data_IF_926717241775
#
_entry.id   IF_926717241775
#
_cell.length_a   1.000
_cell.length_b   1.000
_cell.length_c   1.000
_cell.angle_alpha   90.00
_cell.angle_beta   90.00
_cell.angle_gamma   90.00
#
_symmetry.space_group_name_H-M   'P 1'
#
loop_
_entity.id
_entity.type
_entity.pdbx_description
1 polymer ?
#
# COMPACT_ATOMS: atom_id res chain seq x y z
N UNK A 1 14.12 38.09 -16.65
CA UNK A 1 15.43 37.50 -15.54
C UNK A 1 15.09 36.28 -15.50
N UNK A 2 14.95 35.00 -16.42
CA UNK A 2 14.60 34.04 -15.81
C UNK A 2 15.97 33.37 -15.34
N UNK A 3 14.95 32.29 -14.57
CA UNK A 3 15.95 31.09 -13.79
C UNK A 3 14.94 30.07 -13.68
N UNK A 4 15.41 29.03 -14.68
CA UNK A 4 14.83 27.87 -15.34
C UNK A 4 15.45 27.01 -14.46
N UNK A 5 14.49 26.59 -12.99
CA UNK A 5 15.10 25.31 -12.06
C UNK A 5 14.94 24.31 -12.94
N UNK A 6 16.24 23.76 -13.12
CA UNK A 6 16.19 22.21 -13.84
C UNK A 6 16.23 21.09 -12.51
N UNK A 7 15.25 20.92 -11.59
CA UNK A 7 15.10 20.02 -10.63
C UNK A 7 15.66 18.34 -11.35
N UNK A 8 16.79 18.05 -10.85
CA UNK A 8 16.91 16.61 -11.60
C UNK A 8 16.62 15.56 -10.79
N UNK A 9 15.66 14.75 -11.63
CA UNK A 9 14.61 13.67 -10.64
C UNK A 9 16.23 12.26 -11.03
N UNK A 10 16.47 12.26 -9.79
CA UNK A 10 17.18 11.04 -9.93
C UNK A 10 16.11 9.83 -9.80
N UNK A 11 16.01 9.11 -10.81
CA UNK A 11 15.34 7.58 -10.93
C UNK A 11 15.90 6.89 -9.39
N UNK A 12 14.86 6.02 -9.27
CA UNK A 12 14.86 5.35 -7.84
C UNK A 12 15.58 4.26 -8.57
N UNK A 13 16.94 3.72 -7.99
CA UNK A 13 17.02 2.28 -8.31
C UNK A 13 16.48 1.28 -7.53
N UNK A 14 15.79 0.27 -7.58
CA UNK A 14 15.22 -1.02 -7.30
C UNK A 14 16.48 -1.58 -6.19
N UNK A 15 15.94 -1.59 -5.11
CA UNK A 15 16.84 -2.34 -4.12
C UNK A 15 16.49 -4.08 -4.96
N UNK A 16 18.28 -4.73 -5.16
CA UNK A 16 18.52 -6.01 -5.28
C UNK A 16 17.95 -6.48 -3.65
N UNK A 17 17.04 -7.18 -3.99
CA UNK A 17 16.54 -8.07 -2.89
C UNK A 17 17.68 -9.35 -2.83
N UNK A 18 18.09 -9.73 -2.26
CA UNK A 18 18.70 -11.02 -1.92
C UNK A 18 17.78 -12.22 -2.21
N UNK A 19 18.03 -13.40 -2.84
CA UNK A 19 17.54 -14.43 -3.29
C UNK A 19 16.64 -15.39 -2.28
N UNK A 20 15.60 -15.40 -2.79
CA UNK A 20 14.69 -16.57 -2.49
C UNK A 20 14.49 -17.33 -3.34
N UNK A 21 14.71 -18.44 -3.92
CA UNK A 21 13.99 -19.79 -5.14
C UNK A 21 13.35 -18.69 -6.01
N UNK A 22 13.92 -18.59 -7.38
CA UNK A 22 13.35 -17.81 -8.35
C UNK A 22 12.46 -18.86 -9.34
N UNK A 23 11.27 -19.14 -8.62
CA UNK A 23 9.86 -19.68 -9.83
C UNK A 23 9.48 -18.74 -10.79
N UNK A 24 9.22 -18.83 -11.76
CA UNK A 24 8.59 -18.30 -13.08
C UNK A 24 7.44 -17.88 -12.87
N UNK A 25 6.49 -17.82 -11.94
CA UNK A 25 5.29 -17.26 -11.12
C UNK A 25 5.88 -16.26 -10.20
N UNK A 26 6.77 -16.39 -9.50
CA UNK A 26 7.47 -15.43 -8.48
C UNK A 26 8.54 -14.11 -9.59
N UNK A 27 8.94 -14.50 -10.64
CA UNK A 27 9.62 -13.67 -11.74
C UNK A 27 8.30 -12.77 -12.14
N UNK A 28 7.16 -13.26 -12.71
CA UNK A 28 6.19 -12.63 -13.35
C UNK A 28 5.40 -11.47 -12.15
N UNK A 29 5.49 -11.60 -10.83
CA UNK A 29 4.68 -10.98 -10.17
C UNK A 29 5.28 -10.18 -9.70
N UNK A 30 7.23 -10.09 -9.54
CA UNK A 30 7.85 -9.05 -9.25
C UNK A 30 8.06 -8.08 -10.09
N UNK A 31 8.15 -8.37 -11.37
CA UNK A 31 7.62 -7.14 -13.15
C UNK A 31 6.54 -6.81 -13.20
N UNK A 32 5.12 -7.72 -12.86
CA UNK A 32 3.97 -6.73 -12.83
C UNK A 32 4.27 -5.49 -11.32
N UNK A 33 4.44 -5.87 -10.14
CA UNK A 33 5.02 -4.96 -9.42
C UNK A 33 5.29 -3.94 -9.62
N UNK A 34 6.87 -4.26 -10.33
CA UNK A 34 7.61 -3.18 -10.83
C UNK A 34 6.89 -2.26 -11.59
N UNK A 35 6.11 -2.51 -12.65
CA UNK A 35 5.43 -1.39 -13.20
C UNK A 35 4.49 -0.50 -13.01
N UNK A 36 3.77 -1.59 -12.40
CA UNK A 36 2.36 -0.97 -11.20
C UNK A 36 2.95 -0.04 -10.81
N UNK A 37 3.93 0.16 -9.71
CA UNK A 37 4.72 1.09 -8.94
C UNK A 37 5.15 2.09 -10.00
N UNK A 38 6.05 1.89 -10.62
CA UNK A 38 6.59 3.37 -12.05
C UNK A 38 5.57 3.67 -12.18
N UNK A 39 4.00 3.30 -13.08
CA UNK A 39 3.40 4.03 -13.40
C UNK A 39 2.53 4.39 -11.95
N UNK A 40 2.36 4.01 -11.02
CA UNK A 40 1.71 4.85 -9.83
C UNK A 40 2.65 5.91 -9.33
N UNK A 41 4.47 5.69 -9.39
CA UNK A 41 4.94 7.56 -9.33
C UNK A 41 5.06 8.47 -9.99
N UNK A 42 5.13 8.22 -11.51
CA UNK A 42 5.69 8.87 -13.02
C UNK A 42 4.38 9.22 -13.23
N UNK A 43 2.40 8.56 -12.96
CA UNK A 43 1.46 8.93 -13.36
C UNK A 43 1.31 8.76 -14.72
N UNK A 44 1.87 9.31 -15.90
CA UNK A 44 1.95 8.93 -17.12
C UNK A 44 3.39 8.73 -18.22
N UNK A 45 3.44 7.58 -18.65
CA UNK A 45 4.90 7.02 -19.44
C UNK A 45 4.62 6.26 -20.40
N UNK A 46 5.48 6.09 -21.71
CA UNK A 46 5.57 5.63 -22.74
C UNK A 46 6.08 4.01 -22.33
N UNK A 47 5.80 2.87 -23.18
CA UNK A 47 6.88 2.10 -23.16
C UNK A 47 8.14 1.58 -23.07
N UNK A 48 8.97 2.68 -23.72
CA UNK A 48 9.99 2.72 -23.30
C UNK A 48 10.77 3.34 -22.35
N UNK A 49 10.18 4.24 -21.97
CA UNK A 49 10.03 4.93 -20.87
C UNK A 49 9.88 3.88 -19.27
N UNK A 50 9.00 2.98 -19.52
CA UNK A 50 8.64 1.75 -18.39
C UNK A 50 9.92 1.11 -18.59
N UNK A 51 10.08 0.51 -20.51
CA UNK A 51 10.96 -0.36 -20.09
C UNK A 51 12.61 0.21 -19.29
N UNK A 52 13.00 1.46 -19.66
CA UNK A 52 14.42 2.24 -19.33
C UNK A 52 14.16 2.29 -17.51
N UNK A 53 13.36 2.76 -17.16
CA UNK A 53 13.15 3.09 -15.63
C UNK A 53 12.94 1.42 -14.69
N UNK A 54 12.08 0.58 -15.35
CA UNK A 54 12.44 -0.72 -14.67
C UNK A 54 13.08 -1.32 -14.77
N UNK A 55 14.07 -1.58 -15.92
CA UNK A 55 14.86 -2.20 -16.40
C UNK A 55 14.38 -3.61 -17.13
N UNK A 56 13.51 -3.61 -17.54
CA UNK A 56 13.06 -4.87 -17.94
C UNK A 56 12.77 -4.98 -19.54
N UNK A 57 12.84 -5.86 -20.28
CA UNK A 57 12.82 -5.91 -22.09
C UNK A 57 11.70 -5.48 -22.20
N UNK A 58 11.77 -4.97 -23.55
CA UNK A 58 10.54 -4.14 -24.26
C UNK A 58 9.58 -5.11 -24.85
N UNK A 59 10.04 -6.70 -25.20
CA UNK A 59 8.85 -7.24 -24.72
C UNK A 59 8.36 -8.08 -23.85
N UNK A 60 9.26 -7.87 -22.34
CA UNK A 60 8.17 -8.10 -21.06
C UNK A 60 7.28 -6.96 -21.11
N UNK A 61 7.59 -5.69 -21.31
CA UNK A 61 6.76 -4.41 -21.14
C UNK A 61 5.84 -4.99 -21.75
N UNK A 62 5.60 -5.10 -23.15
CA UNK A 62 4.49 -5.50 -24.05
C UNK A 62 3.74 -5.96 -23.57
N UNK A 63 4.34 -7.38 -23.13
CA UNK A 63 3.27 -8.10 -23.21
C UNK A 63 2.32 -8.27 -21.50
N UNK A 64 3.20 -7.52 -20.37
CA UNK A 64 2.39 -7.05 -19.23
C UNK A 64 1.54 -6.08 -19.36
N UNK A 65 1.23 -4.61 -20.39
CA UNK A 65 0.88 -3.90 -20.81
C UNK A 65 -0.51 -4.46 -21.34
N UNK A 66 -0.32 -5.05 -22.03
CA UNK A 66 -1.68 -5.87 -23.03
C UNK A 66 -2.50 -6.66 -21.81
N UNK A 67 -1.79 -6.98 -20.88
CA UNK A 67 -2.76 -8.05 -19.86
C UNK A 67 -3.19 -6.92 -18.74
N UNK A 68 -2.52 -5.73 -18.68
CA UNK A 68 -2.57 -4.71 -17.99
C UNK A 68 -4.60 -3.71 -18.28
N UNK A 69 -4.06 -3.39 -19.76
CA UNK A 69 -5.02 -3.19 -21.26
C UNK A 69 -6.35 -3.99 -20.81
N UNK A 70 -6.27 -5.97 -20.93
CA UNK A 70 -7.39 -6.40 -20.87
C UNK A 70 -8.14 -6.53 -19.63
N UNK A 71 -7.18 -6.33 -18.56
CA UNK A 71 -8.16 -6.11 -17.07
C UNK A 71 -8.49 -4.80 -16.93
N UNK A 72 -8.35 -3.90 -17.42
CA UNK A 72 -8.78 -2.52 -17.07
C UNK A 72 -8.07 -1.46 -16.48
N UNK A 73 -6.98 -2.46 -16.45
CA UNK A 73 -6.53 -0.99 -15.07
C UNK A 73 -5.12 0.08 -15.66
N UNK A 74 -5.21 -0.13 -16.88
CA UNK A 74 -4.00 0.87 -17.75
C UNK A 74 -5.26 1.61 -18.98
N UNK A 75 -4.94 2.43 -19.31
CA UNK A 75 -5.50 2.96 -20.21
C UNK A 75 -4.22 3.72 -21.23
N UNK A 76 -4.89 3.62 -22.69
CA UNK A 76 -3.24 4.25 -23.74
C UNK A 76 -4.44 5.78 -23.75
N UNK A 77 -3.59 7.06 -23.63
CA UNK A 77 -3.64 8.26 -23.53
C UNK A 77 -3.21 8.85 -24.47
N UNK A 78 -3.70 9.17 -25.37
CA UNK A 78 -2.74 10.46 -26.40
C UNK A 78 -2.05 10.05 -26.97
N UNK A 79 -1.08 11.11 -27.73
CA UNK A 79 0.13 10.77 -28.59
C UNK A 79 1.32 12.00 -28.00
N UNK A 80 2.72 11.55 -27.30
CA UNK A 80 2.97 12.55 -26.89
C UNK A 80 3.72 13.22 -28.45
N UNK A 81 4.02 14.93 -28.45
CA UNK A 81 4.26 15.48 -29.79
C UNK A 81 5.46 15.47 -29.45
N UNK A 82 6.39 15.03 -30.54
CA UNK A 82 7.54 15.48 -30.69
C UNK A 82 8.20 16.47 -31.02
N UNK A 83 8.55 16.79 -29.67
CA UNK A 83 9.49 18.24 -30.30
C UNK A 83 10.72 18.08 -30.57
N UNK A 84 10.87 17.47 -31.21
CA UNK A 84 12.26 16.85 -31.84
C UNK A 84 12.27 16.30 -33.38
N UNK A 85 12.61 17.71 -34.04
CA UNK A 85 12.65 17.15 -35.68
C UNK A 85 13.32 15.61 -35.84
N UNK A 86 12.63 14.35 -35.30
CA UNK A 86 13.52 13.30 -35.68
C UNK A 86 12.68 12.04 -35.90
N UNK A 87 12.91 11.64 -37.09
CA UNK A 87 11.66 10.30 -37.40
C UNK A 87 11.73 9.75 -36.59
N UNK A 88 10.33 9.22 -35.47
CA UNK A 88 9.95 8.53 -34.70
C UNK A 88 8.55 8.57 -34.83
N UNK A 89 7.71 7.22 -34.71
CA UNK A 89 6.82 7.68 -34.97
C UNK A 89 6.17 8.05 -33.21
N UNK A 90 4.95 8.90 -32.86
CA UNK A 90 4.75 9.32 -32.02
C UNK A 90 4.31 8.15 -30.71
N UNK A 91 5.30 8.31 -29.54
CA UNK A 91 5.01 7.17 -28.14
C UNK A 91 3.93 7.08 -27.60
N UNK A 92 2.99 6.14 -27.58
CA UNK A 92 1.99 5.80 -27.05
C UNK A 92 1.93 5.92 -25.27
N UNK A 93 1.35 7.07 -24.95
CA UNK A 93 1.45 7.18 -23.29
C UNK A 93 0.09 6.30 -22.38
N UNK A 94 1.08 5.98 -21.49
CA UNK A 94 0.74 4.91 -20.87
C UNK A 94 -0.11 5.45 -19.28
N UNK A 95 -1.27 5.20 -18.54
CA UNK A 95 -1.35 5.89 -17.09
C UNK A 95 -2.38 4.88 -16.52
N UNK A 96 -2.04 4.52 -15.52
CA UNK A 96 -2.84 3.59 -14.81
C UNK A 96 -4.73 4.20 -14.39
N UNK A 97 -5.95 3.67 -14.51
CA UNK A 97 -7.11 4.35 -14.31
C UNK A 97 -7.42 4.09 -12.95
N UNK A 98 -7.37 5.37 -12.04
CA UNK A 98 -7.07 5.12 -10.42
C UNK A 98 -8.54 4.37 -9.71
N UNK A 99 -9.71 4.75 -10.65
CA UNK A 99 -10.97 3.82 -10.43
C UNK A 99 -11.30 2.59 -10.85
N UNK A 100 -9.78 1.89 -11.71
CA UNK A 100 -10.10 0.61 -11.96
C UNK A 100 -10.26 -0.31 -11.09
N UNK A 101 -9.87 -0.20 -9.87
CA UNK A 101 -9.86 -1.28 -8.95
C UNK A 101 -9.28 -0.04 -7.50
N UNK A 102 -10.20 -0.68 -6.41
CA UNK A 102 -9.79 -0.12 -4.91
C UNK A 102 -9.76 -0.76 -3.76
N UNK A 103 -9.32 -0.58 -2.61
CA UNK A 103 -8.95 -1.39 -1.57
C UNK A 103 -9.45 -0.31 -0.26
N UNK A 104 -9.91 -1.43 0.72
CA UNK A 104 -10.64 -0.99 1.87
C UNK A 104 -9.32 -0.69 3.19
N UNK A 105 -9.23 0.87 3.23
CA UNK A 105 -7.86 0.38 4.78
C UNK A 105 -9.22 0.65 6.06
N UNK A 106 -8.68 -0.12 6.96
CA UNK A 106 -8.88 -0.53 8.51
C UNK A 106 -7.76 0.43 9.09
N UNK A 107 -8.31 0.98 9.79
CA UNK A 107 -7.20 1.74 11.23
C UNK A 107 -7.93 1.10 12.81
N UNK A 108 -7.40 0.37 13.27
CA UNK A 108 -8.13 -0.25 14.62
C UNK A 108 -6.89 0.48 15.94
N UNK A 109 -7.26 1.41 16.21
CA UNK A 109 -6.53 1.94 16.98
C UNK A 109 -7.09 1.47 18.84
N UNK A 110 -6.82 2.02 19.89
CA UNK A 110 -7.58 1.80 20.98
C UNK A 110 -8.60 2.12 21.73
N UNK A 111 -9.28 3.46 21.06
CA UNK A 111 -10.62 3.61 20.75
C UNK A 111 -11.30 4.04 20.06
N UNK A 112 -10.99 3.71 18.89
CA UNK A 112 -11.10 4.30 17.49
C UNK A 112 -11.17 3.46 16.36
N UNK A 113 -12.27 2.80 15.50
CA UNK A 113 -11.88 2.29 14.39
C UNK A 113 -12.64 3.12 13.31
N UNK A 114 -11.49 3.15 12.57
CA UNK A 114 -11.87 3.74 11.23
C UNK A 114 -11.77 2.81 9.79
N UNK A 115 -12.65 2.87 8.74
CA UNK A 115 -12.54 2.02 7.38
C UNK A 115 -12.91 3.13 6.34
N UNK A 116 -12.49 3.04 5.46
CA UNK A 116 -12.39 3.74 4.14
C UNK A 116 -11.76 2.96 3.04
N UNK A 117 -13.11 3.21 1.67
CA UNK A 117 -12.39 2.99 0.51
C UNK A 117 -11.39 3.89 -0.35
N UNK A 118 -10.44 3.63 -0.84
CA UNK A 118 -9.33 4.30 -1.64
C UNK A 118 -9.41 3.72 -2.72
N UNK A 119 -8.70 4.37 -3.84
CA UNK A 119 -8.28 4.27 -5.11
C UNK A 119 -7.11 3.84 -5.05
N UNK A 120 -6.34 3.37 -6.90
CA UNK A 120 -5.15 2.76 -6.75
C UNK A 120 -4.54 3.49 -6.52
N UNK A 121 -4.39 5.08 -6.50
CA UNK A 121 -3.50 6.59 -6.04
C UNK A 121 -3.92 6.60 -4.28
N UNK A 122 -4.46 5.59 -3.37
CA UNK A 122 -4.52 5.81 -1.78
C UNK A 122 -5.58 7.09 -2.18
N UNK A 123 -6.24 7.91 -2.94
CA UNK A 123 -7.10 8.48 -2.70
C UNK A 123 -8.31 7.61 -2.22
N UNK A 124 -8.94 8.54 -1.18
CA UNK A 124 -9.67 8.18 0.20
C UNK A 124 -11.31 8.96 -0.64
N UNK A 125 -12.43 8.11 -0.90
CA UNK A 125 -13.76 8.51 -1.37
C UNK A 125 -14.57 9.15 -0.11
N UNK A 126 -14.46 8.18 0.65
CA UNK A 126 -15.31 8.41 1.93
C UNK A 126 -14.25 7.33 3.33
N UNK A 127 -14.90 7.59 4.31
CA UNK A 127 -14.46 6.70 5.29
C UNK A 127 -15.13 7.08 6.58
N UNK A 128 -15.55 6.06 7.54
CA UNK A 128 -16.53 5.75 8.55
C UNK A 128 -15.70 5.99 9.93
N UNK A 129 -16.13 6.51 10.79
CA UNK A 129 -15.34 6.51 12.12
C UNK A 129 -16.10 5.94 13.46
N UNK A 130 -15.85 5.31 14.18
CA UNK A 130 -16.67 4.74 15.45
C UNK A 130 -15.97 4.94 16.35
N UNK A 131 -16.14 4.92 17.85
CA UNK A 131 -15.44 4.65 18.60
C UNK A 131 -15.87 3.82 19.58
N UNK A 132 -15.04 2.91 20.74
CA UNK A 132 -15.11 1.96 21.26
C UNK A 132 -14.35 2.07 22.67
N UNK A 133 -14.54 1.21 23.54
CA UNK A 133 -13.51 0.85 24.56
C UNK A 133 -12.77 0.02 24.80
N UNK A 134 -11.97 0.22 25.54
CA UNK A 134 -10.74 -0.71 25.92
C UNK A 134 -11.47 -2.12 26.46
N UNK A 135 -12.20 -2.50 26.70
CA UNK A 135 -12.90 -3.75 27.77
C UNK A 135 -13.92 -4.04 26.27
N UNK A 136 -14.50 -3.11 25.15
CA UNK A 136 -14.77 -4.05 24.53
C UNK A 136 -14.38 -5.65 23.86
N UNK A 137 -14.72 -6.87 23.78
CA UNK A 137 -14.41 -7.80 23.39
C UNK A 137 -13.95 -7.96 22.33
N UNK A 138 -13.03 -8.60 21.79
CA UNK A 138 -12.30 -8.41 20.53
C UNK A 138 -13.63 -9.19 19.13
N UNK A 139 -14.00 -10.16 19.52
CA UNK A 139 -15.25 -10.63 18.74
C UNK A 139 -15.76 -9.37 18.68
N UNK A 140 -16.36 -8.58 19.61
CA UNK A 140 -17.29 -7.77 19.40
C UNK A 140 -16.67 -6.64 18.18
N UNK A 141 -15.67 -5.94 18.60
CA UNK A 141 -14.50 -4.94 17.88
C UNK A 141 -14.71 -5.80 16.33
N UNK A 142 -14.22 -7.17 16.25
CA UNK A 142 -14.32 -7.65 14.52
C UNK A 142 -15.48 -7.42 14.09
N UNK A 143 -17.16 -7.72 14.97
CA UNK A 143 -18.09 -7.52 14.09
C UNK A 143 -18.47 -5.55 13.76
N UNK A 144 -17.64 -5.01 14.61
CA UNK A 144 -17.96 -3.83 14.24
C UNK A 144 -17.15 -3.25 12.77
N UNK A 145 -15.89 -3.60 12.70
CA UNK A 145 -14.86 -3.72 11.83
C UNK A 145 -15.67 -3.94 10.64
N UNK A 146 -16.03 -5.30 10.72
CA UNK A 146 -16.98 -5.93 9.12
C UNK A 146 -17.87 -5.00 9.02
N UNK A 147 -18.33 -4.38 9.65
CA UNK A 147 -19.98 -3.61 9.57
C UNK A 147 -19.42 -2.54 9.02
N UNK A 148 -18.65 -1.79 9.52
CA UNK A 148 -17.77 -0.23 9.32
C UNK A 148 -17.34 -0.31 7.29
N UNK A 149 -16.46 -2.01 6.96
CA UNK A 149 -16.05 -2.32 6.11
C UNK A 149 -16.98 -1.98 4.96
N UNK A 150 -18.59 -2.95 5.28
CA UNK A 150 -19.61 -3.46 4.17
C UNK A 150 -20.33 -1.91 4.03
N UNK A 151 -20.36 -1.12 5.24
CA UNK A 151 -21.27 0.32 5.12
C UNK A 151 -19.95 1.21 4.02
N UNK A 152 -18.83 1.05 4.49
CA UNK A 152 -17.86 2.17 3.37
C UNK A 152 -18.28 1.85 2.12
N UNK A 153 -17.74 0.11 1.77
CA UNK A 153 -18.01 -0.61 0.23
C UNK A 153 -19.08 0.35 -0.53
N UNK A 154 -20.25 0.09 0.47
CA UNK A 154 -21.97 0.35 -0.07
C UNK A 154 -22.09 1.88 -0.52
N UNK A 155 -21.43 2.68 0.51
CA UNK A 155 -21.46 4.03 0.23
C UNK A 155 -20.75 4.53 -0.79
N UNK A 156 -19.25 4.28 -0.99
CA UNK A 156 -18.28 4.23 -1.89
C UNK A 156 -19.11 4.20 -3.10
N UNK A 157 -20.23 3.14 -3.27
CA UNK A 157 -20.78 2.75 -4.67
C UNK A 157 -19.80 1.93 -5.87
N UNK A 158 -18.89 1.34 -5.01
CA UNK A 158 -18.06 0.49 -5.70
C UNK A 158 -18.54 -0.73 -5.98
N UNK A 159 -18.38 -1.53 -7.43
CA UNK A 159 -18.22 -3.25 -6.94
C UNK A 159 -18.05 -3.81 -5.97
N UNK A 160 -18.34 -4.81 -5.51
CA UNK A 160 -17.64 -5.88 -4.86
C UNK A 160 -15.98 -6.09 -5.39
N UNK A 161 -16.78 -6.56 -6.75
CA UNK A 161 -15.14 -6.99 -7.52
C UNK A 161 -14.28 -6.61 -7.97
N UNK A 162 -14.37 -4.92 -7.58
CA UNK A 162 -13.33 -4.01 -8.26
C UNK A 162 -12.82 -3.78 -6.60
N UNK A 163 -13.03 -4.46 -5.51
CA UNK A 163 -12.24 -4.52 -4.04
C UNK A 163 -11.29 -5.26 -3.97
N UNK A 164 -9.87 -4.86 -4.01
CA UNK A 164 -8.95 -5.77 -4.00
C UNK A 164 -8.62 -6.94 -3.03
N UNK A 165 -8.71 -6.16 -1.39
CA UNK A 165 -8.55 -6.56 -0.76
C UNK A 165 -8.97 -5.50 0.37
N UNK A 166 -8.59 -6.03 1.81
CA UNK A 166 -8.80 -5.03 2.58
C UNK A 166 -7.50 -5.33 3.94
N UNK A 167 -6.62 -4.02 3.75
CA UNK A 167 -5.92 -3.49 5.12
C UNK A 167 -6.05 -3.18 6.04
N UNK A 168 -6.28 -3.93 7.40
CA UNK A 168 -6.11 -3.32 8.20
C UNK A 168 -4.71 -3.44 9.47
N UNK A 169 -4.23 -2.02 9.53
CA UNK A 169 -3.59 -1.25 11.15
C UNK A 169 -4.63 -1.50 11.96
N UNK A 170 -3.69 -2.55 13.29
CA UNK A 170 -3.89 -2.71 14.07
C UNK A 170 -2.67 -2.33 15.72
N UNK A 171 -3.60 -2.01 16.14
CA UNK A 171 -2.92 -1.66 17.45
C UNK A 171 -2.39 -2.89 18.19
N UNK A 172 -1.04 -2.86 18.81
CA UNK A 172 -0.15 -3.91 19.70
C UNK A 172 0.63 -4.30 18.12
N UNK A 173 0.83 -6.48 18.89
CA UNK A 173 1.84 -7.00 18.42
C UNK A 173 1.46 -7.90 17.43
N UNK A 174 1.38 -7.98 15.76
CA UNK A 174 0.87 -8.75 14.92
C UNK A 174 1.53 -9.16 14.27
N UNK A 175 1.63 -10.57 14.41
CA UNK A 175 2.04 -11.32 13.19
C UNK A 175 1.53 -11.33 11.64
N UNK A 176 2.06 -11.06 10.50
CA UNK A 176 1.97 -9.97 9.54
C UNK A 176 1.41 -11.54 8.18
N UNK A 177 1.85 -12.31 8.87
CA UNK A 177 1.99 -14.08 8.07
C UNK A 177 0.97 -14.42 7.84
N UNK A 178 0.21 -14.43 9.41
CA UNK A 178 -0.63 -15.20 10.16
C UNK A 178 -1.87 -14.08 10.21
N UNK A 179 -1.57 -12.97 10.57
CA UNK A 179 -2.32 -11.71 10.48
C UNK A 179 -3.47 -11.97 11.53
N UNK A 180 -2.78 -12.47 12.79
CA UNK A 180 -3.06 -12.75 14.17
C UNK A 180 -2.54 -11.66 14.83
N UNK A 181 -2.94 -10.35 15.79
CA UNK A 181 -3.29 -10.06 16.91
C UNK A 181 -2.37 -10.58 18.29
N UNK A 182 -1.20 -10.89 18.16
CA UNK A 182 -0.69 -11.69 19.36
C UNK A 182 -0.74 -10.95 20.29
N UNK A 183 -0.68 -10.25 20.87
CA UNK A 183 -0.74 -9.26 21.80
C UNK A 183 -0.85 -7.82 21.65
N UNK A 184 -2.02 -7.12 22.30
CA UNK A 184 -2.62 -5.76 22.46
C UNK A 184 -2.50 -5.24 24.28
N UNK A 185 -1.78 -4.92 25.01
CA UNK A 185 -1.98 -4.43 26.12
C UNK A 185 -3.22 -3.36 26.63
N UNK A 186 -3.20 -2.39 25.83
CA UNK A 186 -4.41 -1.37 25.76
C UNK A 186 -6.07 -2.16 25.50
N UNK A 187 -6.10 -3.27 25.28
CA UNK A 187 -6.89 -3.90 24.39
C UNK A 187 -7.13 -4.98 25.39
N UNK A 188 -6.60 -5.49 26.09
CA UNK A 188 -6.03 -6.77 27.40
C UNK A 188 -6.43 -7.61 25.98
N UNK A 189 -5.95 -7.41 24.43
CA UNK A 189 -6.22 -9.08 23.74
C UNK A 189 -4.72 -9.73 23.40
N UNK A 190 -4.90 -11.11 23.59
CA UNK A 190 -4.17 -11.80 23.03
C UNK A 190 -4.72 -13.27 22.51
N UNK A 191 -3.80 -13.48 21.09
CA UNK A 191 -3.82 -14.12 20.35
C UNK A 191 -5.17 -14.41 19.49
N UNK A 192 -5.68 -13.02 18.96
CA UNK A 192 -6.48 -12.57 18.23
C UNK A 192 -6.78 -12.99 16.55
N UNK A 193 -7.27 -13.52 15.93
CA UNK A 193 -7.52 -14.01 14.44
C UNK A 193 -8.05 -13.31 13.57
N UNK A 194 -7.18 -12.12 13.58
CA UNK A 194 -8.04 -10.53 12.57
C UNK A 194 -8.44 -11.18 11.49
N UNK A 195 -7.42 -11.43 11.05
CA UNK A 195 -7.46 -12.28 9.68
C UNK A 195 -8.60 -12.56 8.83
N UNK A 196 -8.63 -13.97 9.95
CA UNK A 196 -9.33 -15.24 9.37
C UNK A 196 -10.88 -14.98 9.75
N UNK A 197 -11.28 -14.24 10.75
CA UNK A 197 -12.32 -13.64 11.18
C UNK A 197 -13.17 -12.62 10.49
N UNK A 198 -12.60 -11.50 9.66
CA UNK A 198 -12.86 -10.97 8.82
C UNK A 198 -12.77 -11.22 7.35
N UNK A 199 -11.60 -12.09 7.08
CA UNK A 199 -11.98 -12.84 5.46
C UNK A 199 -13.21 -13.85 5.57
N UNK A 200 -13.29 -14.18 6.76
CA UNK A 200 -14.58 -15.18 6.89
C UNK A 200 -16.02 -14.38 6.43
N UNK A 201 -16.05 -13.52 7.41
CA UNK A 201 -17.28 -12.57 7.22
C UNK A 201 -17.29 -11.73 6.37
N UNK A 202 -15.98 -11.02 5.73
CA UNK A 202 -16.16 -10.07 4.44
C UNK A 202 -16.03 -10.94 2.97
N UNK A 203 -15.74 -12.19 2.76
CA UNK A 203 -15.24 -12.86 1.55
C UNK A 203 -14.18 -12.12 0.76
N UNK A 204 -13.37 -11.61 1.04
CA UNK A 204 -12.35 -10.64 0.71
C UNK A 204 -11.05 -10.98 1.73
N UNK A 205 -10.00 -10.77 0.43
CA UNK A 205 -8.62 -11.28 0.95
C UNK A 205 -8.44 -9.87 2.11
N UNK A 206 -7.55 -10.60 2.97
CA UNK A 206 -7.35 -9.17 4.47
C UNK A 206 -6.44 -9.71 4.89
N UNK A 207 -5.49 -7.94 5.04
CA UNK A 207 -4.32 -8.55 5.28
C UNK A 207 -3.73 -7.16 6.66
N UNK A 208 -3.21 -7.59 7.74
CA UNK A 208 -2.94 -7.22 8.94
C UNK A 208 -1.86 -7.01 9.08
N UNK A 209 -1.60 -5.65 9.48
CA UNK A 209 0.00 -5.25 9.98
C UNK A 209 -0.51 -4.38 11.24
N UNK A 210 0.92 -3.86 12.04
CA UNK A 210 0.95 -3.19 12.88
C UNK A 210 0.31 -1.33 12.44
N UNK A 211 -0.75 -0.80 13.22
CA UNK A 211 -1.18 0.66 12.72
C UNK A 211 -0.37 1.51 12.59
N UNK A 212 1.02 1.47 13.19
CA UNK A 212 1.92 2.39 12.79
C UNK A 212 3.44 2.16 11.84
N UNK A 213 3.24 0.67 11.68
CA UNK A 213 3.86 0.12 10.60
C UNK A 213 3.15 0.84 9.13
N UNK A 214 1.81 0.46 9.42
CA UNK A 214 0.93 1.18 8.52
C UNK A 214 1.04 2.27 7.81
N UNK A 215 0.64 3.15 8.88
CA UNK A 215 1.00 4.44 8.66
C UNK A 215 2.13 5.07 7.87
N UNK A 216 3.35 4.54 8.29
CA UNK A 216 4.82 4.79 7.56
C UNK A 216 4.72 4.16 6.27
N UNK A 217 4.22 2.82 6.15
CA UNK A 217 4.23 2.78 4.84
C UNK A 217 3.28 3.50 3.77
N UNK A 218 2.22 3.92 4.43
CA UNK A 218 1.50 5.06 3.20
C UNK A 218 2.16 6.71 3.34
N UNK A 219 2.96 7.05 4.34
CA UNK A 219 3.46 8.31 4.22
C UNK A 219 4.54 7.63 3.25
N UNK A 220 5.00 6.59 2.78
CA UNK A 220 6.61 6.41 1.78
C UNK A 220 5.64 6.21 0.63
N UNK A 221 4.11 6.02 0.50
CA UNK A 221 3.87 5.77 -0.82
C UNK A 221 3.10 6.87 -1.37
N UNK A 222 2.60 7.57 -0.52
CA UNK A 222 1.53 8.67 -0.42
C UNK A 222 1.90 10.00 -0.04
N UNK A 223 2.61 10.11 1.21
CA UNK A 223 2.74 11.20 2.00
C UNK A 223 4.16 11.88 1.67
N UNK A 224 4.27 12.03 2.79
CA UNK A 224 5.45 13.35 2.92
C UNK A 224 6.77 12.76 2.75
N UNK A 225 7.06 10.82 2.67
CA UNK A 225 7.78 10.18 2.46
C UNK A 225 7.94 9.64 1.28
N UNK A 226 7.20 10.45 0.15
CA UNK A 226 6.95 9.88 -1.10
C UNK A 226 8.40 9.63 -2.18
N UNK A 227 9.42 10.54 -2.00
CA UNK A 227 10.14 11.16 -2.73
C UNK A 227 11.83 10.48 -1.61
N UNK A 228 11.72 9.53 -0.71
CA UNK A 228 12.68 9.56 0.48
C UNK A 228 12.71 7.64 -0.34
N UNK A 229 14.04 7.26 -0.20
CA UNK A 229 14.12 5.37 -0.50
C UNK A 229 14.41 5.32 1.26
N UNK A 230 14.40 5.97 2.31
CA UNK A 230 14.35 5.35 3.79
C UNK A 230 13.38 6.27 4.47
N UNK A 231 12.44 5.84 5.18
CA UNK A 231 11.61 6.67 6.14
C UNK A 231 11.83 5.59 7.40
N UNK A 232 11.94 7.22 8.31
CA UNK A 232 11.44 6.48 9.95
C UNK A 232 10.21 7.98 10.32
N UNK A 233 9.05 6.95 10.28
CA UNK A 233 7.41 7.30 10.79
C UNK A 233 8.03 7.00 12.23
N UNK A 234 7.32 8.45 13.56
CA UNK A 234 7.22 8.55 14.36
C UNK A 234 5.70 8.77 15.17
N UNK A 235 5.19 7.52 15.70
CA UNK A 235 3.74 7.87 15.93
C UNK A 235 4.16 8.44 17.69
N UNK A 236 3.55 9.57 18.52
CA UNK A 236 3.32 9.64 19.86
C UNK A 236 1.76 10.23 19.92
N UNK A 237 1.26 9.32 20.85
CA UNK A 237 -0.22 9.34 21.06
C UNK A 237 -0.69 8.61 22.73
N UNK A 238 -1.81 7.16 22.37
CA UNK A 238 -2.14 6.76 23.87
C UNK A 238 -0.57 5.78 24.11
N UNK A 239 0.24 5.60 22.50
CA UNK A 239 1.45 4.67 23.07
C UNK A 239 2.46 5.80 21.82
N UNK A 240 3.32 5.33 21.61
CA UNK A 240 4.78 5.41 20.79
C UNK A 240 5.55 4.09 20.70
N UNK A 241 5.69 4.48 19.34
CA UNK A 241 5.78 3.21 18.50
C UNK A 241 6.36 4.59 17.07
N UNK A 242 7.40 3.63 16.39
CA UNK A 242 7.93 3.71 15.09
C UNK A 242 7.31 2.61 13.68
N UNK A 243 7.57 3.19 12.68
CA UNK A 243 7.56 2.34 11.26
C UNK A 243 8.55 3.03 10.66
N UNK A 244 9.31 2.06 10.10
CA UNK A 244 10.41 1.94 9.61
C UNK A 244 10.00 1.50 7.81
N UNK A 245 10.59 2.27 6.84
CA UNK A 245 10.61 2.17 5.56
C UNK A 245 12.19 2.27 5.01
N UNK A 246 12.29 0.78 4.39
CA UNK A 246 13.45 1.12 3.30
C UNK A 246 13.75 0.32 2.19
N UNK A 247 13.84 1.03 1.07
CA UNK A 247 13.85 1.13 -0.10
C UNK A 247 12.02 0.47 -0.98
N UNK A 248 11.53 1.63 -0.45
CA UNK A 248 10.10 1.20 -0.46
C UNK A 248 8.87 0.16 0.18
N UNK A 249 10.05 -0.64 0.96
CA UNK A 249 9.36 -2.13 1.69
C UNK A 249 9.41 -1.67 3.12
N UNK A 250 8.09 -2.05 3.94
CA UNK A 250 8.28 -2.13 5.76
C UNK A 250 8.95 -2.84 6.22
N UNK A 251 10.37 -1.97 6.86
CA UNK A 251 11.35 -2.93 7.64
C UNK A 251 10.87 -3.08 9.34
N UNK A 252 10.41 -4.93 9.11
CA UNK A 252 10.05 -5.62 10.30
C UNK A 252 10.85 -5.95 11.26
N UNK A 253 12.26 -6.25 11.08
CA UNK A 253 12.83 -6.54 11.93
C UNK A 253 12.77 -7.87 12.09
N UNK A 254 14.01 -8.76 12.91
CA UNK A 254 13.80 -9.77 13.74
C UNK A 254 12.07 -10.39 14.37
N UNK A 255 11.33 -11.07 13.62
CA UNK A 255 10.46 -11.63 14.86
C UNK A 255 9.17 -10.81 14.17
N UNK A 256 9.41 -9.77 13.48
CA UNK A 256 8.73 -8.12 13.55
C UNK A 256 7.98 -7.36 14.50
N UNK A 257 9.24 -7.07 15.42
CA UNK A 257 9.24 -6.29 16.44
C UNK A 257 10.19 -4.83 16.40
N UNK A 258 10.16 -4.82 15.53
CA UNK A 258 11.06 -3.49 14.78
C UNK A 258 10.02 -2.08 14.63
N UNK A 259 10.50 -1.13 16.08
CA UNK A 259 9.14 0.24 16.03
C UNK A 259 8.98 0.26 17.39
N UNK A 260 9.44 -0.72 18.06
CA UNK A 260 9.10 -0.71 19.23
C UNK A 260 9.76 -0.05 20.64
N UNK A 261 9.68 1.65 19.97
CA UNK A 261 11.00 2.32 20.91
C UNK A 261 10.29 2.78 21.98
N UNK A 262 8.67 3.17 22.20
CA UNK A 262 7.95 3.40 23.29
C UNK A 262 8.53 2.15 24.69
N UNK A 263 9.11 1.11 24.19
CA UNK A 263 9.46 0.42 25.10
C UNK A 263 10.78 -0.02 25.56
N UNK A 264 11.62 1.26 25.23
CA UNK A 264 12.60 1.51 25.05
C UNK A 264 13.24 1.94 26.51
N UNK A 265 13.86 1.52 27.59
CA UNK A 265 14.30 1.74 28.95
C UNK A 265 15.10 3.65 29.13
N UNK A 266 14.35 4.57 29.26
CA UNK A 266 15.41 5.97 29.20
C UNK A 266 15.69 6.15 30.15
N UNK A 267 15.14 5.60 31.62
CA UNK A 267 15.71 5.69 33.13
C UNK A 267 15.80 4.57 33.78
N UNK A 268 17.04 3.79 33.86
CA UNK A 268 17.09 2.74 34.61
C UNK A 268 16.31 2.57 35.64
#
# INVERSE_FOLDING_TARGET
>A
MSAISHSTQIPFRGARTLARGRSIGNVKAHNLRAVLLTLLQEGTVSRVGLARLTGLSTTTITNLITQLLEHGLVLEEGREANNHAGAGRPATLLQLIPSARCAVGVHMGVDTIRAGVSDLFGQLRNYFVIRHTAEMPAAEVLIEIARLVERAIADAGVSRSSVVGVGVGASGLVDVETGVNVLAPNLGWRTVPIRDVLAGRLRLPVFVDNNVRAMALAEAMFGAGRQANTLAFVYGRVGVGAGFVVGGQVYRGSRAGAGEIGHTTMIP
#
